data_IF_733448440001
#
_entry.id   IF_733448440001
#
_cell.length_a   1.000
_cell.length_b   1.000
_cell.length_c   1.000
_cell.angle_alpha   90.00
_cell.angle_beta   90.00
_cell.angle_gamma   90.00
#
_symmetry.space_group_name_H-M   'P 1'
#
loop_
_entity.id
_entity.type
_entity.pdbx_description
1 polymer ?
#
# COMPACT_ATOMS: atom_id res chain seq x y z
N UNK A 1 -0.82 -0.59 17.93
CA UNK A 1 0.62 0.57 18.61
C UNK A 1 0.12 1.48 19.35
N UNK A 2 1.05 2.28 20.41
CA UNK A 2 0.48 3.47 20.94
C UNK A 2 0.51 4.63 20.26
N UNK A 3 0.04 5.66 20.67
CA UNK A 3 -0.44 6.97 20.01
C UNK A 3 1.25 7.38 19.95
N UNK A 4 2.41 7.28 20.56
CA UNK A 4 3.79 7.57 20.29
C UNK A 4 4.14 6.94 19.13
N UNK A 5 4.14 5.73 19.22
CA UNK A 5 4.29 5.04 17.84
C UNK A 5 3.48 5.24 16.98
N UNK A 6 2.35 5.89 17.04
CA UNK A 6 1.79 6.13 15.55
C UNK A 6 2.16 7.21 14.78
N UNK A 7 2.13 8.15 15.77
CA UNK A 7 2.92 9.69 15.49
C UNK A 7 3.94 9.57 14.94
N UNK A 8 5.38 8.40 15.60
CA UNK A 8 6.54 8.32 15.15
C UNK A 8 6.39 8.19 13.68
N UNK A 9 5.76 7.36 13.40
CA UNK A 9 5.25 6.78 12.18
C UNK A 9 4.74 7.67 10.99
N UNK A 10 4.26 8.35 11.21
CA UNK A 10 3.53 9.21 10.64
C UNK A 10 4.79 10.19 10.22
N UNK A 11 5.46 10.54 11.38
CA UNK A 11 6.62 11.69 10.86
C UNK A 11 7.49 11.11 9.64
N UNK A 12 8.23 9.48 10.36
CA UNK A 12 8.96 8.22 9.51
C UNK A 12 7.97 8.87 8.16
N UNK A 13 7.17 8.63 7.61
CA UNK A 13 6.38 8.86 6.46
C UNK A 13 6.92 9.82 5.30
N UNK A 14 6.43 10.97 6.15
CA UNK A 14 6.52 12.54 5.72
C UNK A 14 8.03 12.54 5.23
N UNK A 15 9.02 12.05 6.46
CA UNK A 15 10.52 12.61 5.92
C UNK A 15 10.56 11.43 4.77
N UNK A 16 10.11 10.21 3.99
CA UNK A 16 10.13 9.69 3.52
C UNK A 16 9.72 9.99 1.71
N UNK A 17 9.24 11.27 1.89
CA UNK A 17 8.02 12.04 0.93
C UNK A 17 6.56 11.54 1.12
N UNK A 18 6.35 10.74 2.03
CA UNK A 18 4.91 10.63 1.84
C UNK A 18 3.78 11.58 2.40
N UNK A 19 3.06 11.82 1.29
CA UNK A 19 1.95 13.17 1.07
C UNK A 19 0.53 12.52 1.87
N UNK A 20 0.53 13.06 2.94
CA UNK A 20 -1.42 13.15 2.91
C UNK A 20 -2.12 13.26 1.55
N UNK A 21 -2.18 11.90 0.77
CA UNK A 21 -3.39 11.81 -0.10
C UNK A 21 -4.97 12.33 0.06
N UNK A 22 -5.72 11.89 1.24
CA UNK A 22 -6.56 12.78 1.15
C UNK A 22 -7.80 11.82 2.12
N UNK A 23 -8.97 11.22 1.99
CA UNK A 23 -9.70 10.39 2.96
C UNK A 23 -10.36 9.28 2.14
N UNK A 24 -10.07 8.09 2.61
CA UNK A 24 -10.14 6.77 1.92
C UNK A 24 -11.53 5.96 2.90
N UNK A 25 -12.80 5.98 2.71
CA UNK A 25 -13.25 5.08 4.05
C UNK A 25 -13.30 6.01 5.55
N UNK A 26 -13.52 7.22 5.34
CA UNK A 26 -13.35 8.01 6.57
C UNK A 26 -12.17 8.06 7.14
N UNK A 27 -10.67 7.00 6.62
CA UNK A 27 -9.83 7.38 7.34
C UNK A 27 -9.09 8.03 6.33
N UNK A 28 -7.74 9.04 7.07
CA UNK A 28 -6.95 9.69 6.41
C UNK A 28 -5.70 8.71 5.64
N UNK A 29 -5.02 9.05 4.84
CA UNK A 29 -4.05 7.96 4.08
C UNK A 29 -2.64 8.89 3.73
N UNK A 30 -1.61 8.14 3.53
CA UNK A 30 -0.21 8.80 3.20
C UNK A 30 -0.01 8.41 1.73
N UNK A 31 0.35 8.71 1.19
CA UNK A 31 0.56 7.96 -0.10
C UNK A 31 1.94 8.84 -0.89
N UNK A 32 2.75 7.77 -1.47
CA UNK A 32 3.83 7.93 -2.33
C UNK A 32 3.96 7.20 -3.51
N UNK A 33 3.80 7.86 -4.84
CA UNK A 33 4.47 6.67 -5.96
C UNK A 33 6.06 6.33 -6.01
N UNK A 34 5.90 5.20 -6.32
CA UNK A 34 7.12 4.54 -6.26
C UNK A 34 7.98 4.47 -7.64
N UNK A 35 7.24 4.20 -8.97
CA UNK A 35 7.48 4.16 -9.67
C UNK A 35 6.27 4.75 -10.96
N UNK A 36 7.07 5.60 -12.18
CA UNK A 36 6.42 6.44 -13.16
C UNK A 36 6.58 5.56 -14.06
N UNK A 37 5.71 5.53 -15.34
CA UNK A 37 5.99 4.88 -16.41
C UNK A 37 5.21 6.25 -17.89
N UNK A 38 5.97 6.14 -18.76
CA UNK A 38 5.60 7.48 -20.00
C UNK A 38 4.48 6.75 -20.94
N UNK A 39 3.16 7.27 -20.42
CA UNK A 39 2.21 6.56 -21.85
C UNK A 39 2.95 6.86 -23.23
N UNK A 40 1.98 6.85 -24.21
CA UNK A 40 2.14 6.48 -25.50
C UNK A 40 1.98 8.62 -26.29
N UNK A 41 1.31 8.57 -25.36
CA UNK A 41 1.14 10.75 -25.73
C UNK A 41 2.68 11.17 -24.64
N UNK A 42 3.70 10.37 -23.95
CA UNK A 42 4.44 10.99 -23.30
C UNK A 42 4.13 11.32 -21.82
N UNK A 43 2.97 11.25 -21.40
CA UNK A 43 2.87 11.55 -20.21
C UNK A 43 2.85 10.92 -19.16
N UNK A 44 3.49 11.25 -18.02
CA UNK A 44 4.31 10.39 -16.54
C UNK A 44 2.85 9.97 -16.06
N UNK A 45 2.78 8.48 -15.86
CA UNK A 45 1.72 8.22 -15.19
C UNK A 45 2.48 6.80 -13.94
N UNK A 46 1.65 7.09 -12.87
CA UNK A 46 2.28 6.29 -11.60
C UNK A 46 1.66 5.02 -11.88
N UNK A 47 2.16 3.64 -11.72
CA UNK A 47 2.25 2.34 -12.02
C UNK A 47 2.71 1.54 -10.88
N UNK A 48 3.35 2.43 -9.60
CA UNK A 48 3.59 1.52 -8.31
C UNK A 48 3.16 2.66 -7.49
N UNK A 49 2.70 2.76 -6.56
CA UNK A 49 2.07 3.42 -5.45
C UNK A 49 1.66 3.04 -3.94
N UNK A 50 2.41 3.52 -3.08
CA UNK A 50 2.15 2.81 -1.77
C UNK A 50 0.98 3.49 -1.47
N UNK A 51 0.11 3.34 -0.40
CA UNK A 51 -0.96 3.68 0.55
C UNK A 51 -0.46 3.54 2.21
N UNK A 52 -0.81 4.64 2.60
CA UNK A 52 -0.75 4.23 4.60
C UNK A 52 -1.91 4.54 4.51
N UNK A 53 -2.82 3.70 5.28
CA UNK A 53 -4.29 3.94 5.90
C UNK A 53 -4.06 4.57 7.31
N UNK A 54 -4.40 5.16 7.61
CA UNK A 54 -4.46 5.82 9.46
C UNK A 54 -5.62 5.04 10.06
N UNK A 55 -5.87 4.27 10.95
CA UNK A 55 -6.58 3.85 11.71
C UNK A 55 -6.28 4.11 13.14
N UNK A 56 -7.95 4.74 13.34
CA UNK A 56 -7.87 4.49 14.90
C UNK A 56 -9.34 4.26 15.37
N UNK A 57 -9.08 3.06 16.39
CA UNK A 57 -10.45 1.99 16.42
C UNK A 57 -10.50 2.55 18.52
N UNK A 58 -11.74 2.78 18.79
CA UNK A 58 -12.02 3.45 19.83
C UNK A 58 -13.02 1.71 20.43
N UNK A 59 -12.39 1.25 21.46
CA UNK A 59 -13.36 0.27 22.42
C UNK A 59 -14.31 1.18 23.12
N UNK A 60 -15.59 1.80 22.82
CA UNK A 60 -16.92 2.47 23.54
C UNK A 60 -16.99 1.80 24.80
N UNK A 61 -16.42 0.58 25.38
CA UNK A 61 -16.81 0.53 26.91
C UNK A 61 -15.50 0.68 27.65
N UNK A 62 -14.26 0.69 27.28
CA UNK A 62 -13.35 1.04 27.88
C UNK A 62 -12.54 2.61 27.71
N UNK A 63 -12.71 2.78 26.64
CA UNK A 63 -12.06 4.43 26.09
C UNK A 63 -10.78 4.18 25.23
N UNK A 64 -10.64 3.21 25.59
CA UNK A 64 -9.14 2.29 24.85
C UNK A 64 -9.14 2.93 23.46
N UNK A 65 -8.19 3.47 23.05
CA UNK A 65 -8.04 3.76 21.20
C UNK A 65 -6.95 3.00 21.08
N UNK A 66 -6.92 1.82 20.03
CA UNK A 66 -6.31 1.32 19.27
C UNK A 66 -5.48 1.94 17.70
N UNK A 67 -4.35 1.66 18.01
CA UNK A 67 -3.77 2.68 16.63
C UNK A 67 -3.36 1.83 15.47
N UNK A 68 -3.43 1.86 14.15
CA UNK A 68 -2.80 0.79 13.55
C UNK A 68 -2.65 1.50 11.80
N UNK A 69 -1.90 0.92 10.89
CA UNK A 69 -1.36 1.81 9.76
C UNK A 69 -1.65 0.42 9.15
N UNK A 70 -2.25 0.40 7.86
CA UNK A 70 -2.40 -0.35 7.26
C UNK A 70 -1.86 -0.03 5.87
N UNK A 71 -0.72 -0.88 5.30
CA UNK A 71 0.14 -0.43 4.12
C UNK A 71 -1.19 -1.23 3.16
N UNK A 72 -1.03 -0.53 1.71
CA UNK A 72 -1.66 -0.91 0.50
C UNK A 72 -1.07 -0.51 -0.56
N UNK A 73 -0.60 -1.48 -1.43
CA UNK A 73 0.50 -1.26 -2.92
C UNK A 73 -0.92 -1.51 -4.02
N UNK A 74 -0.82 -0.32 -4.73
CA UNK A 74 -1.68 -0.14 -5.86
C UNK A 74 -0.46 -0.58 -7.31
N UNK A 75 -0.45 -0.90 -7.99
CA UNK A 75 0.06 -1.54 -9.37
C UNK A 75 -0.85 -1.56 -10.31
N UNK A 76 -0.05 -0.42 -11.53
CA UNK A 76 -0.58 -0.70 -12.46
C UNK A 76 -0.12 -1.74 -13.65
N UNK A 77 -1.04 -2.34 -14.83
CA UNK A 77 -0.65 -3.46 -15.50
C UNK A 77 -0.33 -2.39 -16.73
N UNK A 78 0.15 -2.62 -17.54
CA UNK A 78 0.28 -1.46 -18.65
C UNK A 78 -0.85 -1.15 -19.78
N UNK A 79 -2.22 -0.74 -18.59
CA UNK A 79 -3.27 0.09 -19.19
C UNK A 79 -3.93 0.51 -18.24
N UNK A 80 -4.64 0.96 -18.22
CA UNK A 80 -5.65 1.40 -17.10
C UNK A 80 -6.21 0.67 -15.92
N UNK A 81 -5.73 -0.72 -15.89
CA UNK A 81 -5.72 -1.66 -15.00
C UNK A 81 -5.40 -1.91 -13.80
N UNK A 82 -5.82 -1.01 -12.56
CA UNK A 82 -5.55 -0.87 -10.77
C UNK A 82 -5.47 -2.45 -10.20
N UNK A 83 -4.28 -2.68 -9.58
CA UNK A 83 -4.58 -3.71 -8.95
C UNK A 83 -3.93 -3.55 -7.59
N UNK A 84 -4.97 -4.00 -6.23
CA UNK A 84 -4.83 -3.31 -5.21
C UNK A 84 -4.48 -4.54 -4.46
N UNK A 85 -3.51 -4.51 -3.29
CA UNK A 85 -2.73 -5.82 -2.58
C UNK A 85 -2.41 -4.93 -1.35
N UNK A 86 -3.23 -4.94 0.03
CA UNK A 86 -3.29 -5.18 1.01
C UNK A 86 -1.70 -6.14 1.62
N UNK A 87 -0.87 -5.39 2.38
CA UNK A 87 0.09 -6.15 3.37
C UNK A 87 -0.68 -6.17 4.41
N UNK A 88 -0.75 -7.57 5.25
CA UNK A 88 -0.95 -7.38 6.01
C UNK A 88 0.34 -8.27 6.89
N UNK A 89 0.97 -7.71 7.70
CA UNK A 89 2.26 -8.13 8.69
C UNK A 89 3.11 -8.77 7.80
N UNK A 90 4.13 -9.27 8.62
CA UNK A 90 4.47 -8.70 10.37
C UNK A 90 4.73 -6.74 10.12
N UNK A 91 4.85 -6.41 11.26
CA UNK A 91 5.56 -4.80 10.89
C UNK A 91 6.81 -4.70 9.97
N UNK A 92 6.55 -3.95 9.59
CA UNK A 92 7.85 -3.61 8.65
C UNK A 92 8.05 -2.32 8.27
N UNK A 93 9.21 -2.11 8.39
CA UNK A 93 9.93 -0.91 7.88
C UNK A 93 9.42 -0.20 6.70
N UNK A 94 9.06 1.21 6.54
CA UNK A 94 8.24 1.47 5.38
C UNK A 94 9.47 1.13 4.18
N UNK A 95 10.70 1.30 4.08
CA UNK A 95 11.73 0.57 3.22
C UNK A 95 11.48 -0.30 2.82
N UNK A 96 11.14 -1.73 3.77
CA UNK A 96 10.75 -2.80 3.40
C UNK A 96 9.28 -3.10 2.84
N UNK A 97 8.41 -2.38 3.03
CA UNK A 97 6.89 -2.38 2.48
C UNK A 97 7.70 -1.63 0.66
N UNK A 98 8.19 -0.65 0.64
CA UNK A 98 8.71 -0.23 -0.82
C UNK A 98 9.57 -1.19 -1.44
N UNK A 99 9.96 -1.59 -0.75
CA UNK A 99 11.00 -2.64 -1.53
C UNK A 99 9.85 -3.77 -2.22
N UNK A 100 8.93 -4.24 -1.51
CA UNK A 100 7.73 -5.23 -1.73
C UNK A 100 7.09 -4.31 -2.98
N UNK A 101 6.34 -2.98 -3.03
CA UNK A 101 5.81 -2.82 -3.82
C UNK A 101 6.70 -2.89 -5.03
N UNK A 102 8.11 -2.49 -5.17
CA UNK A 102 8.67 -3.18 -6.63
C UNK A 102 8.56 -4.17 -6.85
N UNK A 103 9.00 -5.32 -5.99
CA UNK A 103 8.41 -6.57 -6.07
C UNK A 103 7.32 -6.81 -7.05
N UNK A 104 6.59 -6.76 -6.37
CA UNK A 104 4.92 -6.65 -7.17
C UNK A 104 5.06 -6.05 -8.59
N UNK A 105 5.77 -5.18 -8.63
CA UNK A 105 5.39 -4.15 -10.10
C UNK A 105 6.42 -4.81 -11.08
N UNK A 106 7.33 -5.61 -10.40
CA UNK A 106 8.27 -6.41 -11.54
C UNK A 106 6.95 -7.72 -11.49
N UNK A 107 6.50 -8.05 -10.64
CA UNK A 107 6.10 -9.82 -10.65
C UNK A 107 5.15 -9.73 -11.72
N UNK A 108 4.00 -8.52 -11.62
CA UNK A 108 3.10 -7.97 -12.64
C UNK A 108 3.17 -7.88 -14.31
N UNK A 109 4.58 -6.97 -14.31
CA UNK A 109 5.10 -7.17 -15.58
C UNK A 109 5.66 -8.36 -16.50
N UNK A 110 6.15 -9.02 -15.63
CA UNK A 110 6.98 -10.32 -15.82
C UNK A 110 6.17 -11.18 -16.47
N UNK A 111 5.14 -11.57 -15.18
CA UNK A 111 4.43 -12.67 -15.56
C UNK A 111 2.50 -12.31 -15.92
N UNK A 112 2.43 -11.23 -16.10
CA UNK A 112 0.95 -10.55 -16.19
C UNK A 112 -0.21 -12.19 -16.55
N UNK A 113 -0.14 -12.82 -17.69
CA UNK A 113 -1.09 -13.98 -17.84
C UNK A 113 -1.21 -14.87 -17.01
N UNK A 114 -0.08 -15.32 -16.36
CA UNK A 114 0.14 -16.15 -15.17
C UNK A 114 -0.35 -15.86 -13.71
N UNK A 115 -0.20 -14.34 -13.37
CA UNK A 115 -0.42 -13.76 -12.24
C UNK A 115 -1.98 -13.88 -12.39
N UNK A 116 -2.46 -13.02 -13.74
CA UNK A 116 -4.15 -13.33 -13.54
C UNK A 116 -5.02 -14.14 -12.80
N UNK A 117 -4.45 -15.40 -13.89
CA UNK A 117 -5.32 -16.49 -13.51
C UNK A 117 -4.65 -17.19 -12.30
N UNK A 118 -3.80 -17.54 -11.96
CA UNK A 118 -2.84 -18.19 -10.88
C UNK A 118 -2.22 -17.45 -9.80
N UNK A 119 -1.70 -16.58 -9.82
CA UNK A 119 -0.55 -16.30 -8.63
C UNK A 119 -1.76 -16.01 -8.41
N UNK A 120 -2.45 -14.56 -8.76
CA UNK A 120 -3.85 -14.06 -7.37
C UNK A 120 -4.71 -14.43 -6.95
N UNK A 121 -5.04 -15.05 -7.51
CA UNK A 121 -6.07 -16.26 -6.83
C UNK A 121 -4.95 -16.69 -5.65
N UNK A 122 -4.23 -17.63 -5.90
CA UNK A 122 -3.62 -18.44 -5.35
C UNK A 122 -3.09 -17.23 -4.02
N UNK A 123 -2.73 -16.17 -4.18
CA UNK A 123 -2.18 -14.72 -3.21
C UNK A 123 -3.40 -14.64 -2.13
N UNK A 124 -4.54 -14.70 -3.22
CA UNK A 124 -5.71 -14.46 -2.38
C UNK A 124 -6.60 -15.31 -1.27
N UNK A 125 -6.09 -16.34 -1.98
CA UNK A 125 -6.68 -17.64 -0.89
C UNK A 125 -5.58 -18.18 -0.05
N UNK A 126 -4.65 -17.86 0.01
CA UNK A 126 -3.67 -18.74 0.93
C UNK A 126 -3.60 -17.42 1.59
N UNK A 127 -3.50 -16.00 1.79
CA UNK A 127 -2.80 -14.99 2.04
C UNK A 127 -4.01 -13.37 1.77
N UNK A 128 -4.59 -13.50 2.10
CA UNK A 128 -5.48 -12.43 1.41
C UNK A 128 -5.22 -10.98 1.48
N UNK A 129 -4.24 -10.64 2.70
CA UNK A 129 -3.05 -9.58 2.31
C UNK A 129 -1.77 -9.24 1.86
N UNK A 130 -1.56 -10.38 0.72
CA UNK A 130 -0.90 -10.53 0.03
C UNK A 130 0.57 -11.22 0.16
N UNK A 131 0.60 -10.83 1.49
CA UNK A 131 2.70 -11.71 1.17
C UNK A 131 2.66 -12.56 2.96
#
# INVERSE_FOLDING_TARGET
MTKNEYNDYIEALKARGYKLGGIWYNKPYYRKVIEYREDEDGNRRPVCVIFFNLCEMKDERSGYVDYSIEPIVTVSRNTDELLNFGISKPERTIEEYEHLAKEFLRWVNLNIDIWRNEYFNAALARNPTGL
#
